data_IF_313068145531
#
_entry.id   IF_313068145531
#
_cell.length_a   1.000
_cell.length_b   1.000
_cell.length_c   1.000
_cell.angle_alpha   90.00
_cell.angle_beta   90.00
_cell.angle_gamma   90.00
#
_symmetry.space_group_name_H-M   'P 1'
#
loop_
_entity.id
_entity.type
_entity.pdbx_description
1 polymer ?
#
# COMPACT_ATOMS: atom_id res chain seq x y z
N UNK A 1 10.51 15.28 -6.47
CA UNK A 1 9.26 13.90 -6.21
C UNK A 1 9.79 13.02 -5.25
N UNK A 2 10.22 13.58 -3.86
CA UNK A 2 9.88 12.72 -2.61
C UNK A 2 9.35 12.90 -1.67
N UNK A 3 8.38 13.58 -1.47
CA UNK A 3 7.46 13.50 -0.23
C UNK A 3 6.06 12.41 -0.42
N UNK A 4 5.54 12.45 -1.60
CA UNK A 4 4.40 11.38 -1.88
C UNK A 4 4.64 10.00 -1.77
N UNK A 5 5.72 10.08 -2.34
CA UNK A 5 6.12 8.36 -2.61
C UNK A 5 6.12 7.70 -1.39
N UNK A 6 6.98 8.55 -0.57
CA UNK A 6 7.61 8.02 1.10
C UNK A 6 6.07 7.74 1.73
N UNK A 7 5.27 8.94 1.65
CA UNK A 7 3.56 8.94 2.09
C UNK A 7 2.74 7.79 1.58
N UNK A 8 2.91 7.59 0.70
CA UNK A 8 2.18 6.24 -0.22
C UNK A 8 2.94 5.27 0.11
N UNK A 9 4.38 4.81 0.82
CA UNK A 9 4.86 4.00 0.99
C UNK A 9 4.31 3.62 2.35
N UNK A 10 4.29 4.55 3.18
CA UNK A 10 4.33 4.76 4.91
C UNK A 10 2.92 4.34 5.09
N UNK A 11 1.64 4.87 4.21
CA UNK A 11 0.09 4.03 4.18
C UNK A 11 0.29 2.73 4.01
N UNK A 12 0.64 2.29 2.90
CA UNK A 12 0.95 0.87 2.49
C UNK A 12 1.29 0.18 3.43
N UNK A 13 2.29 0.17 4.06
CA UNK A 13 3.04 -0.58 5.48
C UNK A 13 2.54 -0.54 6.26
N UNK A 14 1.86 0.62 7.07
CA UNK A 14 0.79 0.93 7.48
C UNK A 14 0.17 -0.84 8.27
N UNK A 15 -0.93 -0.55 7.08
CA UNK A 15 -1.69 -1.46 6.89
C UNK A 15 -0.94 -2.91 6.14
N UNK A 16 -0.13 -3.28 5.76
CA UNK A 16 0.52 -4.38 5.65
C UNK A 16 1.15 -4.65 6.90
N UNK A 17 1.74 -3.98 7.51
CA UNK A 17 2.42 -4.46 8.77
C UNK A 17 1.65 -4.64 9.91
N UNK A 18 0.19 -4.40 9.72
CA UNK A 18 -0.64 -4.71 11.35
C UNK A 18 -0.21 -3.61 12.39
N UNK A 19 0.81 -2.43 12.10
CA UNK A 19 1.28 -1.02 12.80
C UNK A 19 0.07 -0.37 13.31
N UNK A 20 -0.27 -0.49 14.41
CA UNK A 20 -1.29 0.41 15.04
C UNK A 20 -2.85 -0.39 14.72
N UNK A 21 -3.87 -0.58 15.90
CA UNK A 21 -5.08 -0.97 16.05
C UNK A 21 -5.74 0.01 15.32
N UNK A 22 -6.44 -0.59 14.04
CA UNK A 22 -7.62 0.08 13.25
C UNK A 22 -6.84 0.74 11.72
N UNK A 23 -5.91 0.37 11.26
CA UNK A 23 -6.17 0.70 9.55
C UNK A 23 -7.07 -0.48 8.80
N UNK A 24 -7.89 0.01 8.51
CA UNK A 24 -8.49 -0.89 8.06
C UNK A 24 -8.06 -0.72 6.32
N UNK A 25 -8.43 -1.65 5.69
CA UNK A 25 -8.63 -1.97 4.06
C UNK A 25 -9.18 -0.64 3.19
N UNK A 26 -10.27 -0.72 4.19
CA UNK A 26 -11.25 0.49 3.66
C UNK A 26 -10.50 1.89 3.37
N UNK A 27 -10.04 2.35 4.36
CA UNK A 27 -9.17 3.28 5.12
C UNK A 27 -8.06 3.35 3.79
N UNK A 28 -7.38 2.70 3.56
CA UNK A 28 -6.42 2.80 3.30
C UNK A 28 -6.42 2.57 1.29
N UNK A 29 -7.18 2.01 0.99
CA UNK A 29 -7.99 2.24 -0.40
C UNK A 29 -8.92 3.78 -0.67
N UNK A 30 -9.44 4.06 0.10
CA UNK A 30 -9.90 5.80 0.03
C UNK A 30 -9.11 6.63 0.16
N UNK A 31 -8.24 6.47 0.52
CA UNK A 31 -7.04 7.27 1.25
C UNK A 31 -5.73 7.58 -0.30
N UNK A 32 -5.83 6.36 -0.38
CA UNK A 32 -4.46 6.09 -1.89
C UNK A 32 -5.82 6.71 -3.20
N UNK A 33 -6.77 6.64 -3.52
CA UNK A 33 -8.09 6.75 -4.16
C UNK A 33 -7.59 8.65 -3.76
N UNK A 34 -8.06 8.58 -3.01
CA UNK A 34 -8.08 10.55 -3.28
C UNK A 34 -6.69 11.12 -3.25
N UNK A 35 -5.95 10.85 -3.40
CA UNK A 35 -4.69 10.88 -3.19
C UNK A 35 -4.30 11.30 -4.93
N UNK A 36 -4.83 10.04 -5.49
CA UNK A 36 -5.02 10.53 -6.95
C UNK A 36 -5.82 11.01 -7.35
N UNK A 37 -6.94 11.61 -6.93
CA UNK A 37 -8.13 12.33 -7.66
C UNK A 37 -7.83 13.30 -7.78
N UNK A 38 -7.36 14.14 -5.80
CA UNK A 38 -6.81 15.19 -6.11
C UNK A 38 -5.37 15.50 -7.03
N UNK A 39 -4.50 14.92 -7.66
CA UNK A 39 -3.41 14.45 -8.51
C UNK A 39 -2.08 14.78 -7.51
N UNK A 40 -2.18 14.41 -6.41
CA UNK A 40 -0.93 14.64 -5.60
C UNK A 40 0.06 13.05 -5.81
N UNK A 41 -0.30 12.43 -6.10
CA UNK A 41 0.21 10.97 -6.64
C UNK A 41 -0.76 10.33 -7.99
N UNK A 42 0.13 9.50 -9.39
CA UNK A 42 -0.71 9.28 -10.26
C UNK A 42 -1.20 7.56 -9.54
N UNK A 43 -1.89 6.83 -9.90
CA UNK A 43 -2.08 5.68 -9.88
C UNK A 43 -0.74 4.61 -9.88
N UNK A 44 0.31 4.95 -11.30
CA UNK A 44 1.14 4.56 -11.46
C UNK A 44 2.22 4.55 -9.87
N UNK A 45 2.98 6.04 -9.35
CA UNK A 45 3.12 5.63 -8.51
C UNK A 45 2.88 5.03 -7.04
N UNK A 46 1.32 4.89 -7.08
CA UNK A 46 1.12 3.69 -6.11
C UNK A 46 1.14 2.25 -6.47
N UNK A 47 1.60 1.66 -7.84
CA UNK A 47 1.64 0.56 -8.00
C UNK A 47 3.31 0.58 -7.99
N UNK A 48 3.74 1.53 -8.35
CA UNK A 48 4.83 1.29 -8.08
C UNK A 48 5.78 1.04 -6.94
N UNK A 49 4.84 1.47 -5.75
CA UNK A 49 5.57 0.99 -4.36
C UNK A 49 4.86 -0.17 -3.89
N UNK A 50 3.55 -0.54 -4.70
CA UNK A 50 3.72 -1.87 -4.26
C UNK A 50 4.20 -3.02 -5.00
N UNK A 51 4.59 -2.77 -6.24
CA UNK A 51 6.02 -3.67 -6.58
C UNK A 51 6.90 -3.50 -6.03
N UNK A 52 7.59 -2.13 -5.26
CA UNK A 52 8.61 -2.27 -4.55
C UNK A 52 8.89 -3.11 -3.21
N UNK A 53 7.24 -3.09 -2.39
CA UNK A 53 7.20 -3.52 -1.17
C UNK A 53 6.88 -5.17 -1.71
N UNK A 54 7.04 -6.10 -2.81
CA UNK A 54 6.52 -7.08 -2.75
C UNK A 54 7.61 -7.36 -3.38
N UNK A 55 8.77 -6.97 -4.20
CA UNK A 55 10.50 -7.30 -4.92
C UNK A 55 10.89 -7.45 -3.32
N UNK A 56 10.95 -6.36 -2.27
CA UNK A 56 11.52 -6.56 -1.22
C UNK A 56 11.03 -7.42 -0.65
N UNK A 57 10.53 -8.54 -0.47
CA UNK A 57 9.40 -9.38 0.61
C UNK A 57 10.46 -9.80 1.57
N UNK A 58 11.75 -10.10 1.56
CA UNK A 58 12.73 -10.05 3.43
C UNK A 58 12.96 -8.82 3.72
N UNK A 59 12.43 -7.61 3.79
CA UNK A 59 12.79 -6.46 4.11
C UNK A 59 11.60 -5.65 4.50
N UNK A 60 10.23 -6.35 4.23
CA UNK A 60 9.04 -6.43 4.72
C UNK A 60 8.39 -7.93 5.78
N UNK A 61 9.12 -8.27 5.51
CA UNK A 61 8.95 -10.28 6.27
C UNK A 61 7.15 -10.67 5.69
N UNK A 62 7.28 -10.45 4.35
CA UNK A 62 6.03 -10.98 3.65
C UNK A 62 6.69 -12.35 3.46
N UNK A 63 7.85 -13.00 3.46
CA UNK A 63 8.23 -14.57 3.37
C UNK A 63 7.50 -14.86 4.69
N UNK A 64 8.05 -14.34 5.91
CA UNK A 64 8.10 -14.58 6.89
C UNK A 64 6.47 -15.10 7.94
N UNK A 65 5.87 -13.56 7.63
CA UNK A 65 4.71 -13.54 8.30
C UNK A 65 3.56 -13.64 7.21
N UNK A 66 3.11 -15.09 6.93
CA UNK A 66 1.73 -14.61 5.54
C UNK A 66 0.70 -13.91 5.53
N UNK A 67 0.27 -13.44 6.99
CA UNK A 67 -0.40 -12.50 7.08
C UNK A 67 -0.57 -11.04 6.61
N UNK A 68 1.46 -10.49 6.32
CA UNK A 68 1.00 -9.13 5.56
C UNK A 68 1.55 -9.91 4.10
N UNK A 69 1.12 -11.01 3.83
CA UNK A 69 1.62 -11.07 2.34
C UNK A 69 -0.22 -10.86 1.50
N UNK A 70 -0.81 -11.94 2.84
CA UNK A 70 -2.35 -11.58 2.60
C UNK A 70 -2.72 -10.62 2.65
N UNK A 71 -2.86 -9.64 3.69
CA UNK A 71 -2.99 -8.15 3.41
C UNK A 71 -2.38 -7.11 1.89
N UNK A 72 -1.15 -7.66 1.83
CA UNK A 72 -0.61 -6.89 0.40
C UNK A 72 -1.37 -7.57 -0.48
N UNK A 73 -1.81 -8.80 -0.48
CA UNK A 73 -2.38 -9.28 -2.19
C UNK A 73 -3.99 -8.79 -1.97
N UNK A 74 -4.52 -8.48 -0.57
CA UNK A 74 -6.12 -8.09 -0.55
C UNK A 74 -5.98 -6.74 -0.90
N UNK A 75 -5.02 -5.99 -0.39
CA UNK A 75 -4.73 -4.54 -1.47
C UNK A 75 -4.57 -4.10 -2.34
N UNK A 76 -4.08 -5.03 -3.19
CA UNK A 76 -3.39 -5.10 -4.50
C UNK A 76 -5.29 -5.27 -5.40
N UNK A 77 -5.50 -6.29 -4.96
CA UNK A 77 -7.11 -6.93 -5.17
C UNK A 77 -7.91 -6.06 -5.10
N UNK A 78 -7.96 -4.65 -3.90
CA UNK A 78 -8.99 -3.97 -3.74
C UNK A 78 -8.78 -2.76 -4.75
N UNK A 79 -7.44 -2.30 -5.01
CA UNK A 79 -6.76 -1.29 -6.17
C UNK A 79 -6.98 -1.58 -7.58
N UNK A 80 -6.57 -2.83 -7.99
CA UNK A 80 -7.59 -3.62 -9.11
C UNK A 80 -8.94 -2.86 -9.35
N UNK A 81 -9.70 -2.84 -8.22
CA UNK A 81 -10.87 -2.79 -8.90
C UNK A 81 -11.66 -1.32 -8.98
N UNK A 82 -10.54 -0.42 -8.57
CA UNK A 82 -10.51 1.09 -8.73
C UNK A 82 -9.72 1.61 -9.59
N UNK A 83 -8.76 1.26 -9.79
CA UNK A 83 -7.68 1.51 -10.94
C UNK A 83 -7.69 1.78 -12.03
#
# INVERSE_FOLDING_TARGET
MGSFHRRVEGIILDYVRGVGKSVSLNWVVETLVNMVERGEVSSADVWSVIDDVERNSINFLLDKIPERRERLETLKRKLENVF
#
